data_IF_569625938861
#
_entry.id   IF_569625938861
#
_cell.length_a   1.000
_cell.length_b   1.000
_cell.length_c   1.000
_cell.angle_alpha   90.00
_cell.angle_beta   90.00
_cell.angle_gamma   90.00
#
_symmetry.space_group_name_H-M   'P 1'
#
loop_
_entity.id
_entity.type
_entity.pdbx_description
1 polymer ?
#
# COMPACT_ATOMS: atom_id res chain seq x y z
N UNK A 1 4.17 -13.90 2.96
CA UNK A 1 4.13 -13.68 1.79
C UNK A 1 4.65 -12.42 2.14
N UNK A 2 5.93 -12.48 0.72
CA UNK A 2 7.32 -11.23 0.32
C UNK A 2 6.43 -10.12 -0.27
N UNK A 3 5.81 -10.26 -1.08
CA UNK A 3 5.10 -9.76 -2.09
C UNK A 3 3.89 -9.80 -2.35
N UNK A 4 3.07 -8.96 -3.00
CA UNK A 4 1.39 -8.38 -3.19
C UNK A 4 1.00 -7.58 -4.15
N UNK A 5 0.58 -7.72 -5.39
CA UNK A 5 1.01 -7.23 -7.11
C UNK A 5 -0.68 -7.85 -7.24
N UNK A 6 -1.93 -6.66 -6.86
CA UNK A 6 -2.82 -6.12 -7.25
C UNK A 6 -3.14 -5.03 -7.57
N UNK A 7 -2.58 -4.66 -8.62
CA UNK A 7 -2.88 -3.45 -9.79
C UNK A 7 -3.27 -3.68 -10.61
N UNK A 8 -4.18 -2.52 -10.87
CA UNK A 8 -5.09 -3.17 -11.86
C UNK A 8 -6.69 -3.69 -12.10
N UNK A 9 -7.03 -4.12 -10.93
CA UNK A 9 -7.94 -4.85 -10.35
C UNK A 9 -8.75 -4.56 -9.87
N UNK A 10 -9.25 -3.34 -10.14
CA UNK A 10 -10.55 -2.22 -9.65
C UNK A 10 -10.66 -2.90 -7.87
N UNK A 11 -9.66 -3.20 -6.83
CA UNK A 11 -10.01 -3.54 -5.76
C UNK A 11 -10.24 -2.37 -4.52
N UNK A 12 -11.47 -2.10 -4.02
CA UNK A 12 -11.89 -0.95 -3.13
C UNK A 12 -11.37 -0.95 -2.33
N UNK A 13 -11.50 -2.62 -1.62
CA UNK A 13 -10.86 -3.06 -0.30
C UNK A 13 -10.11 -4.10 -0.82
N UNK A 14 -9.41 -3.49 0.56
CA UNK A 14 -7.75 -4.52 0.59
C UNK A 14 -7.23 -5.05 2.04
N UNK A 15 -7.35 -5.84 2.36
CA UNK A 15 -7.27 -6.47 4.02
C UNK A 15 -5.73 -7.12 3.99
N UNK A 16 -4.61 -6.27 4.04
CA UNK A 16 -3.30 -6.77 3.83
C UNK A 16 -2.78 -7.36 5.28
N UNK A 17 -3.76 -7.31 6.71
CA UNK A 17 -3.76 -7.71 7.86
C UNK A 17 -3.01 -8.65 8.49
N UNK A 18 -2.82 -9.84 7.90
CA UNK A 18 -2.80 -10.89 7.85
C UNK A 18 -1.14 -11.45 7.65
N UNK A 19 -0.73 -10.09 6.39
CA UNK A 19 0.64 -10.31 5.97
C UNK A 19 1.57 -9.56 6.42
N UNK A 20 2.06 -10.27 7.60
CA UNK A 20 3.20 -9.45 8.74
C UNK A 20 4.08 -9.54 8.33
N UNK A 21 4.52 -10.44 7.12
CA UNK A 21 6.01 -10.33 6.46
C UNK A 21 5.75 -10.03 5.23
N UNK A 22 4.96 -9.38 4.39
CA UNK A 22 5.21 -8.18 3.50
C UNK A 22 5.82 -7.48 3.28
N UNK A 23 6.64 -7.55 2.53
CA UNK A 23 7.86 -6.37 2.05
C UNK A 23 7.43 -5.86 1.22
N UNK A 24 6.95 -5.57 -0.29
CA UNK A 24 6.58 -5.31 -1.17
C UNK A 24 4.83 -5.46 -1.51
N UNK A 25 4.18 -4.21 -1.69
CA UNK A 25 2.80 -4.16 -1.69
C UNK A 25 2.68 -3.05 -3.35
N UNK A 26 2.10 -3.72 -4.31
CA UNK A 26 1.52 -2.99 -5.34
C UNK A 26 -0.03 -3.10 -5.21
N UNK A 27 -1.13 -1.85 -5.25
CA UNK A 27 -1.91 -1.79 -5.10
C UNK A 27 -2.74 -0.50 -6.33
N UNK A 28 -1.31 -0.34 -6.93
CA UNK A 28 -1.72 0.89 -7.64
C UNK A 28 -2.99 1.21 -9.22
N UNK A 29 -3.31 1.76 -9.58
CA UNK A 29 -4.55 2.05 -10.53
C UNK A 29 -5.65 1.08 -9.99
N UNK A 30 -6.02 1.11 -8.11
CA UNK A 30 -7.35 0.86 -7.92
C UNK A 30 -8.14 2.05 -7.78
N UNK A 31 -9.10 1.48 -6.81
CA UNK A 31 -9.93 2.47 -6.09
C UNK A 31 -10.74 2.32 -4.91
N UNK A 32 -8.89 2.30 -4.04
CA UNK A 32 -8.95 1.91 -2.72
C UNK A 32 -9.30 3.37 -2.00
N UNK A 33 -10.01 3.15 -0.88
CA UNK A 33 -10.50 4.59 -0.31
C UNK A 33 -9.57 4.24 1.17
N UNK A 34 -9.01 2.88 1.75
CA UNK A 34 -8.53 3.01 2.87
C UNK A 34 -6.94 2.31 2.95
N UNK A 35 -6.52 2.13 3.57
CA UNK A 35 -5.04 0.90 3.73
C UNK A 35 -4.67 1.03 4.50
N UNK A 36 -5.05 -0.03 5.53
CA UNK A 36 -4.65 -0.52 6.61
C UNK A 36 -3.00 -1.23 6.49
N UNK A 37 -1.85 -0.40 7.10
CA UNK A 37 -0.76 -1.23 7.15
C UNK A 37 -0.10 -1.34 8.31
N UNK A 38 -0.80 -1.06 9.65
CA UNK A 38 -0.34 -1.21 10.74
C UNK A 38 0.02 -2.54 11.26
N UNK A 39 -0.22 -3.42 10.81
CA UNK A 39 0.78 -5.22 11.12
C UNK A 39 1.94 -4.92 9.77
N UNK A 40 1.84 -4.99 9.18
CA UNK A 40 2.49 -4.58 8.12
C UNK A 40 4.35 -4.24 7.66
N UNK A 41 4.85 -4.22 9.32
CA UNK A 41 5.92 -3.34 9.32
C UNK A 41 7.37 -3.64 8.71
N UNK A 42 7.43 -4.65 8.10
CA UNK A 42 8.31 -5.21 7.37
C UNK A 42 8.30 -4.69 5.95
N UNK A 43 7.08 -4.16 5.80
CA UNK A 43 6.58 -3.55 4.21
C UNK A 43 8.13 -2.49 4.11
N UNK A 44 8.14 -2.33 3.26
CA UNK A 44 9.88 -1.42 2.56
C UNK A 44 9.26 -0.91 0.97
N UNK A 45 8.49 -1.21 0.23
CA UNK A 45 8.27 -0.54 -0.77
C UNK A 45 6.14 -0.95 -1.10
N UNK A 46 5.92 0.56 -1.71
CA UNK A 46 4.40 0.56 -1.31
C UNK A 46 4.36 1.33 -2.54
N UNK A 47 3.47 1.05 -3.36
CA UNK A 47 2.90 1.42 -5.07
C UNK A 47 1.20 1.49 -4.89
N UNK A 48 0.81 2.76 -4.50
CA UNK A 48 -0.43 3.47 -4.60
C UNK A 48 -0.81 4.01 -5.59
N UNK A 49 -0.27 4.38 -6.53
CA UNK A 49 0.00 5.62 -7.43
C UNK A 49 -1.72 5.36 -8.10
N UNK A 50 -2.61 6.19 -8.36
CA UNK A 50 -3.69 6.45 -9.04
C UNK A 50 -4.72 5.42 -8.30
N UNK A 51 -4.45 5.50 -7.30
CA UNK A 51 -5.95 5.16 -6.34
C UNK A 51 -6.38 6.86 -5.88
N UNK A 52 -7.03 7.21 -6.79
CA UNK A 52 -7.71 8.98 -6.34
C UNK A 52 -8.71 9.21 -5.44
N UNK A 53 -8.95 7.88 -4.82
CA UNK A 53 -9.90 7.97 -3.52
C UNK A 53 -8.95 7.79 -1.91
N UNK A 54 -8.39 7.24 -2.12
CA UNK A 54 -6.99 6.99 -1.30
C UNK A 54 -7.18 7.98 -0.40
N UNK A 55 -7.20 8.12 0.98
CA UNK A 55 -6.72 8.82 2.12
C UNK A 55 -5.77 9.00 2.27
N UNK A 56 -4.89 9.86 3.10
CA UNK A 56 -3.74 9.86 3.71
C UNK A 56 -3.37 8.89 4.34
N UNK A 57 -2.58 7.70 4.17
CA UNK A 57 -2.39 6.68 4.69
C UNK A 57 -1.32 7.59 6.29
N UNK A 58 -1.81 6.56 7.37
CA UNK A 58 -0.91 6.95 8.36
C UNK A 58 0.47 6.68 8.13
N UNK A 59 1.53 7.60 7.54
CA UNK A 59 2.45 6.92 7.43
C UNK A 59 3.33 6.92 8.50
N UNK A 60 3.12 7.06 9.91
CA UNK A 60 4.57 6.81 10.90
C UNK A 60 4.96 6.18 11.21
N UNK A 61 5.05 4.79 10.68
CA UNK A 61 6.39 3.38 10.23
C UNK A 61 6.79 3.33 9.25
N UNK A 62 6.38 4.20 8.00
CA UNK A 62 6.47 4.32 6.42
C UNK A 62 8.05 5.56 6.20
N UNK A 63 9.19 5.21 6.05
CA UNK A 63 10.38 6.03 5.84
C UNK A 63 10.35 6.98 4.95
N UNK A 64 10.76 7.92 5.28
CA UNK A 64 10.96 9.19 3.60
C UNK A 64 10.41 8.51 2.33
N UNK A 65 11.56 7.58 2.15
CA UNK A 65 11.93 7.09 0.38
C UNK A 65 10.35 6.56 0.10
N UNK A 66 9.93 6.04 1.20
CA UNK A 66 8.04 5.33 0.61
C UNK A 66 7.44 6.68 0.20
N UNK A 67 7.57 7.90 0.79
CA UNK A 67 6.59 8.99 -0.26
C UNK A 67 7.39 9.37 -1.44
N UNK A 68 8.03 9.46 -1.85
CA UNK A 68 8.55 9.65 -3.12
C UNK A 68 8.25 8.76 -4.18
N UNK A 69 8.11 7.33 -3.96
CA UNK A 69 7.29 6.60 -4.70
C UNK A 69 5.76 6.90 -4.69
N UNK A 70 5.40 7.22 -3.89
CA UNK A 70 3.97 7.63 -4.16
C UNK A 70 3.46 8.96 -4.61
N UNK A 71 4.21 10.18 -5.44
CA UNK A 71 3.95 11.19 -5.81
C UNK A 71 5.01 11.09 -7.00
N UNK A 72 5.40 10.14 -7.61
CA UNK A 72 6.18 9.92 -8.91
C UNK A 72 4.98 9.41 -10.05
#
# INVERSE_FOLDING_TARGET
>A
MKTLKCANTGIVNLDVSKNTELIELDCSNGFIEQLNLANNKKLTHLYCQSNILLKPVSYTHLDVYKRVVMDS
#
